data_IF_731219334069
#
_entry.id   IF_731219334069
#
_cell.length_a   1.000
_cell.length_b   1.000
_cell.length_c   1.000
_cell.angle_alpha   90.00
_cell.angle_beta   90.00
_cell.angle_gamma   90.00
#
_symmetry.space_group_name_H-M   'P 1'
#
loop_
_entity.id
_entity.type
_entity.pdbx_description
1 polymer ?
#
# COMPACT_ATOMS: atom_id res chain seq x y z
N UNK A 1 -17.15 0.65 2.44
CA UNK A 1 -18.69 0.39 2.78
C UNK A 1 -19.00 -0.36 3.81
N UNK A 2 -18.20 -0.11 4.86
CA UNK A 2 -18.43 -0.44 6.33
C UNK A 2 -18.96 1.15 7.02
N UNK A 3 -19.11 1.79 6.00
CA UNK A 3 -19.47 3.42 6.81
C UNK A 3 -18.86 3.71 7.81
N UNK A 4 -17.20 3.85 7.84
CA UNK A 4 -16.11 4.33 8.40
C UNK A 4 -15.76 5.77 7.74
N UNK A 5 -15.28 6.65 8.64
CA UNK A 5 -14.37 8.04 7.79
C UNK A 5 -13.65 7.44 7.07
N UNK A 6 -13.02 8.25 5.83
CA UNK A 6 -11.86 7.97 5.06
C UNK A 6 -10.67 8.04 6.23
N UNK A 7 -10.39 8.60 6.81
CA UNK A 7 -8.94 8.93 7.70
C UNK A 7 -9.15 10.05 8.88
N UNK A 8 -8.63 9.77 9.80
CA UNK A 8 -8.80 10.59 11.05
C UNK A 8 -7.23 11.44 11.12
N UNK A 9 -7.02 12.60 11.16
CA UNK A 9 -5.71 12.86 11.99
C UNK A 9 -5.32 12.41 12.89
N UNK A 10 -5.01 11.84 14.22
CA UNK A 10 -4.44 11.39 15.26
C UNK A 10 -3.53 12.29 15.87
N UNK A 11 -2.34 12.59 14.99
CA UNK A 11 -1.32 13.05 15.33
C UNK A 11 -1.55 14.67 15.60
N UNK A 12 -2.86 14.63 14.73
CA UNK A 12 -2.92 16.58 14.98
C UNK A 12 -2.92 16.81 17.08
N UNK A 13 -4.01 15.81 17.71
CA UNK A 13 -4.27 16.11 19.29
C UNK A 13 -2.73 15.39 19.80
N UNK A 14 -1.54 15.22 19.38
CA UNK A 14 -0.40 15.35 19.82
C UNK A 14 0.62 15.90 19.94
N UNK A 15 0.31 17.16 19.13
CA UNK A 15 0.58 18.57 19.33
C UNK A 15 0.70 19.22 20.07
N UNK A 16 1.16 20.31 21.10
CA UNK A 16 1.27 20.87 21.50
C UNK A 16 2.01 22.37 20.58
N UNK A 17 1.62 23.38 20.06
CA UNK A 17 1.90 24.58 19.57
C UNK A 17 2.41 24.61 18.39
N UNK A 18 1.66 23.28 17.16
CA UNK A 18 2.02 22.39 16.66
C UNK A 18 3.71 21.71 16.36
N UNK A 19 4.24 21.77 18.06
CA UNK A 19 5.05 20.18 18.32
C UNK A 19 4.59 19.77 18.96
N UNK A 20 5.45 18.01 18.53
CA UNK A 20 5.06 17.05 19.55
C UNK A 20 5.22 17.24 20.93
N UNK A 21 3.84 16.85 21.55
CA UNK A 21 3.66 16.98 22.83
C UNK A 21 4.90 16.59 24.38
N UNK A 22 5.17 17.22 24.60
CA UNK A 22 6.27 16.27 25.51
C UNK A 22 5.82 15.03 26.57
N UNK A 23 4.33 15.40 27.05
CA UNK A 23 3.78 14.52 27.71
C UNK A 23 3.16 12.90 26.97
N UNK A 24 3.57 13.25 25.44
CA UNK A 24 3.21 12.15 24.66
C UNK A 24 4.54 11.25 24.24
N UNK A 25 5.50 12.61 23.81
CA UNK A 25 6.60 11.69 23.36
C UNK A 25 8.00 12.08 24.44
N UNK A 26 8.61 11.04 23.96
CA UNK A 26 10.12 10.93 24.24
C UNK A 26 11.66 11.11 22.97
N UNK A 27 12.19 11.88 23.30
CA UNK A 27 13.47 11.56 22.44
C UNK A 27 14.20 10.39 22.70
N UNK A 28 14.16 9.87 23.85
CA UNK A 28 14.57 8.10 24.29
C UNK A 28 13.76 7.28 24.16
N UNK A 29 13.81 5.88 24.04
CA UNK A 29 12.96 4.97 24.23
C UNK A 29 12.69 4.81 26.25
N UNK A 30 12.04 4.34 26.32
CA UNK A 30 11.36 3.71 27.85
C UNK A 30 10.44 2.78 27.85
N UNK A 31 10.29 2.45 29.20
CA UNK A 31 9.08 1.19 29.51
C UNK A 31 7.75 1.65 28.67
N UNK A 32 7.44 2.56 28.81
CA UNK A 32 6.07 3.20 28.64
C UNK A 32 6.06 4.05 27.09
N UNK A 33 7.54 4.52 26.58
CA UNK A 33 7.72 5.23 25.22
C UNK A 33 8.23 4.36 24.52
N UNK A 34 7.81 3.10 23.29
CA UNK A 34 8.09 2.39 22.88
C UNK A 34 7.64 2.28 21.33
N UNK A 35 6.49 3.66 20.96
CA UNK A 35 6.63 3.21 19.72
C UNK A 35 7.57 3.95 18.90
N UNK A 36 8.13 3.79 18.03
CA UNK A 36 9.38 4.59 17.23
C UNK A 36 8.62 5.26 16.13
N UNK A 37 8.48 6.61 16.22
CA UNK A 37 7.42 7.54 15.17
C UNK A 37 8.29 8.17 13.94
N UNK A 38 9.51 8.32 14.73
CA UNK A 38 10.83 9.19 13.72
C UNK A 38 11.72 8.93 14.83
N UNK A 39 13.32 9.80 13.90
CA UNK A 39 14.42 9.24 14.96
C UNK A 39 14.52 10.34 15.69
N UNK A 40 14.55 9.27 17.16
CA UNK A 40 14.86 9.98 18.28
C UNK A 40 13.31 10.81 18.89
N UNK A 41 12.18 10.12 18.29
CA UNK A 41 11.00 10.41 18.55
C UNK A 41 10.19 9.18 19.02
N UNK A 42 9.47 8.82 20.49
CA UNK A 42 8.78 7.76 20.34
C UNK A 42 7.75 7.95 21.62
N UNK A 43 6.37 7.86 20.77
CA UNK A 43 5.18 7.94 21.41
C UNK A 43 5.08 6.52 22.25
N UNK A 44 4.35 7.44 24.10
CA UNK A 44 3.64 6.48 24.60
C UNK A 44 2.88 5.81 24.15
N UNK A 45 3.03 4.36 24.60
CA UNK A 45 3.08 3.13 24.30
C UNK A 45 0.83 2.83 23.94
N UNK A 46 0.55 3.70 24.92
CA UNK A 46 -0.56 3.80 25.75
C UNK A 46 -1.53 4.60 24.91
N UNK A 47 -0.67 5.27 24.23
CA UNK A 47 -1.70 6.17 23.08
C UNK A 47 -2.55 5.36 22.23
N UNK A 48 -2.11 4.48 22.07
CA UNK A 48 -2.60 3.43 20.51
C UNK A 48 -3.87 3.29 21.99
N UNK A 49 -4.32 3.13 22.80
CA UNK A 49 -6.08 3.00 23.15
C UNK A 49 -6.84 3.98 22.94
N UNK A 50 -6.00 4.99 23.04
CA UNK A 50 -6.91 6.30 22.54
C UNK A 50 -7.23 6.57 21.14
N UNK A 51 -5.95 5.93 20.12
CA UNK A 51 -6.46 6.03 18.67
C UNK A 51 -7.82 4.67 18.92
N UNK A 52 -8.06 3.83 18.93
CA UNK A 52 -8.62 2.31 19.08
C UNK A 52 -10.58 3.47 19.68
N UNK A 53 -10.06 4.00 20.97
CA UNK A 53 -11.02 4.66 21.44
C UNK A 53 -11.83 5.80 20.30
N UNK A 54 -11.23 6.62 19.94
CA UNK A 54 -11.58 7.56 18.91
C UNK A 54 -12.26 6.65 17.52
N UNK A 55 -11.07 6.00 16.68
CA UNK A 55 -12.36 5.33 15.99
C UNK A 55 -13.53 4.54 16.19
N UNK A 56 -13.72 4.10 17.43
CA UNK A 56 -14.83 3.13 17.91
C UNK A 56 -15.76 4.50 17.97
N UNK A 57 -15.40 5.58 18.88
CA UNK A 57 -16.60 6.85 19.44
C UNK A 57 -16.92 7.43 17.47
N UNK A 58 -16.25 7.25 16.42
CA UNK A 58 -16.97 7.70 15.30
C UNK A 58 -17.89 7.29 14.47
N UNK A 59 -19.09 8.00 14.69
CA UNK A 59 -20.33 7.79 13.34
C UNK A 59 -19.64 7.05 12.27
N UNK A 60 -20.75 5.67 12.21
CA UNK A 60 -20.75 4.63 11.07
C UNK A 60 -21.93 5.03 10.19
N UNK A 61 -21.22 6.07 9.11
CA UNK A 61 -22.49 6.24 8.38
C UNK A 61 -23.31 4.96 7.73
N UNK A 62 -24.66 5.10 7.36
CA UNK A 62 -25.48 4.19 7.14
C UNK A 62 -25.28 3.50 5.61
N UNK A 63 -24.92 4.63 4.89
CA UNK A 63 -24.74 4.55 3.47
C UNK A 63 -23.31 3.72 3.08
N UNK A 64 -24.44 2.58 1.96
CA UNK A 64 -23.77 1.06 1.44
C UNK A 64 -22.87 1.77 0.46
N UNK A 65 -22.65 3.43 -0.14
CA UNK A 65 -21.78 3.62 -0.91
C UNK A 65 -20.47 3.34 -0.97
N UNK A 66 -19.67 3.08 -1.92
CA UNK A 66 -18.31 3.29 -1.50
C UNK A 66 -17.55 4.27 -1.39
N UNK A 67 -16.71 4.44 0.00
CA UNK A 67 -15.89 5.37 0.40
C UNK A 67 -14.11 4.48 0.78
N UNK A 68 -13.17 4.65 0.65
CA UNK A 68 -11.89 4.84 0.74
C UNK A 68 -11.46 5.29 2.39
N UNK A 69 -11.23 4.01 2.91
CA UNK A 69 -10.86 4.30 4.40
C UNK A 69 -9.59 3.35 4.69
N UNK A 70 -9.11 4.06 5.54
CA UNK A 70 -7.98 3.89 6.14
C UNK A 70 -8.24 2.69 7.22
N UNK A 71 -9.39 3.37 8.27
CA UNK A 71 -9.38 3.18 9.29
C UNK A 71 -10.07 1.61 9.39
N UNK A 72 -10.10 0.66 8.77
CA UNK A 72 -10.55 -0.59 8.48
C UNK A 72 -9.53 -1.23 8.55
N UNK A 73 -8.50 -0.82 8.42
CA UNK A 73 -7.14 -1.58 8.47
C UNK A 73 -6.35 -1.16 9.78
N UNK A 74 -6.89 -0.53 10.40
CA UNK A 74 -6.66 -0.55 11.94
C UNK A 74 -6.87 -1.68 12.81
N UNK A 75 -8.23 -1.83 12.54
CA UNK A 75 -8.68 -3.62 13.12
C UNK A 75 -8.41 -4.54 12.66
N UNK A 76 -7.98 -4.59 10.98
CA UNK A 76 -7.74 -5.61 10.29
C UNK A 76 -6.13 -5.99 10.88
N UNK A 77 -5.12 -5.15 11.32
CA UNK A 77 -4.08 -5.30 12.27
C UNK A 77 -4.01 -5.87 13.90
N UNK A 78 -5.23 -5.71 14.80
CA UNK A 78 -5.60 -6.32 15.74
C UNK A 78 -6.24 -7.75 15.43
N UNK A 79 -7.03 -7.68 14.60
CA UNK A 79 -7.78 -9.25 14.32
C UNK A 79 -6.53 -9.97 13.59
N UNK A 80 -5.39 -9.76 13.07
CA UNK A 80 -3.96 -10.32 12.48
C UNK A 80 -3.37 -11.00 14.06
N UNK A 81 -3.03 -10.16 14.97
CA UNK A 81 -2.86 -10.42 16.17
C UNK A 81 -3.45 -11.56 17.11
N UNK A 82 -4.48 -11.56 17.35
CA UNK A 82 -5.71 -11.79 17.97
C UNK A 82 -5.97 -13.54 17.09
N UNK A 83 -5.71 -13.44 15.97
CA UNK A 83 -5.73 -14.84 15.43
C UNK A 83 -4.61 -15.95 15.42
N UNK A 84 -3.59 -15.12 15.06
CA UNK A 84 -2.20 -15.36 14.98
C UNK A 84 -1.06 -15.55 16.31
N UNK A 85 -1.54 -14.98 17.21
CA UNK A 85 -0.57 -14.23 18.61
C UNK A 85 0.77 -13.53 17.76
N UNK A 86 0.62 -13.36 17.06
CA UNK A 86 1.98 -12.57 16.15
C UNK A 86 1.29 -10.98 15.63
N UNK A 87 2.38 -10.29 16.14
CA UNK A 87 2.07 -9.19 15.21
C UNK A 87 2.13 -8.99 13.91
N UNK A 88 1.43 -8.01 12.76
CA UNK A 88 1.50 -8.27 11.92
C UNK A 88 2.88 -8.29 10.73
N UNK A 89 3.84 -7.48 11.19
CA UNK A 89 5.07 -7.72 10.00
C UNK A 89 5.83 -9.22 10.57
N UNK A 90 5.78 -9.55 11.98
CA UNK A 90 6.07 -10.81 11.95
C UNK A 90 4.94 -12.14 11.00
N UNK A 91 3.72 -11.79 10.60
CA UNK A 91 2.92 -12.89 9.86
C UNK A 91 3.74 -12.38 8.25
N UNK A 92 3.97 -11.23 8.08
CA UNK A 92 3.71 -10.93 6.84
C UNK A 92 5.46 -11.33 6.86
N UNK A 93 6.56 -11.07 7.63
CA UNK A 93 8.11 -11.67 7.20
C UNK A 93 8.16 -13.06 7.06
N UNK A 94 7.35 -13.71 7.85
CA UNK A 94 7.02 -15.37 7.46
C UNK A 94 6.60 -15.57 6.02
N UNK A 95 5.84 -15.05 5.27
CA UNK A 95 5.73 -14.79 4.19
C UNK A 95 6.34 -14.29 3.01
N UNK A 96 7.28 -13.68 3.27
CA UNK A 96 8.30 -13.22 2.62
C UNK A 96 9.30 -14.20 2.61
N UNK A 97 9.74 -14.30 3.57
CA UNK A 97 10.96 -15.78 3.19
C UNK A 97 10.47 -16.70 2.51
N UNK A 98 9.41 -17.26 3.30
CA UNK A 98 8.70 -18.48 2.65
C UNK A 98 8.97 -18.37 0.80
N UNK A 99 8.92 -17.11 0.36
CA UNK A 99 8.90 -16.63 -1.16
C UNK A 99 10.63 -16.81 -1.27
N UNK A 100 11.39 -16.56 -0.51
CA UNK A 100 12.93 -16.14 -0.53
C UNK A 100 13.06 -14.41 -0.92
N UNK A 101 12.04 -13.51 -0.50
CA UNK A 101 12.12 -11.95 -0.55
C UNK A 101 12.89 -11.24 0.67
N UNK A 102 14.24 -11.00 -0.28
CA UNK A 102 15.40 -9.69 1.44
C UNK A 102 14.53 -8.85 1.51
N UNK A 103 14.15 -7.98 0.43
CA UNK A 103 13.82 -6.35 0.43
C UNK A 103 12.61 -5.81 0.63
N UNK A 104 11.85 -6.71 1.20
CA UNK A 104 10.17 -6.16 1.84
C UNK A 104 10.40 -6.60 3.25
N UNK A 105 9.93 -5.92 3.38
CA UNK A 105 9.72 -5.51 5.16
C UNK A 105 9.32 -4.19 5.88
N UNK A 106 8.48 -4.36 7.15
CA UNK A 106 8.44 -2.89 8.22
C UNK A 106 9.87 -2.76 8.55
N UNK A 107 9.86 -1.62 9.35
CA UNK A 107 11.00 -1.59 10.42
C UNK A 107 12.30 -1.14 9.17
N UNK A 108 12.14 -0.94 8.03
CA UNK A 108 13.84 -1.06 7.22
C UNK A 108 15.18 -0.50 7.75
N UNK A 109 15.37 0.09 8.37
CA UNK A 109 16.50 0.23 9.65
C UNK A 109 16.70 -0.78 10.15
N UNK A 110 15.92 -1.76 10.77
CA UNK A 110 16.85 -2.54 11.64
C UNK A 110 17.34 -3.97 10.54
N UNK A 111 16.82 -3.44 9.07
CA UNK A 111 17.41 -4.82 8.20
C UNK A 111 18.54 -4.15 7.22
N UNK A 112 18.22 -2.80 6.85
CA UNK A 112 18.82 -2.26 5.84
C UNK A 112 19.92 -1.47 6.00
N UNK A 113 20.99 -0.63 5.47
CA UNK A 113 21.50 0.36 5.55
C UNK A 113 20.81 1.80 5.00
N UNK A 114 20.53 2.78 5.86
CA UNK A 114 19.97 4.15 5.69
C UNK A 114 19.86 4.69 3.97
N UNK A 115 21.34 4.41 3.47
CA UNK A 115 22.01 4.50 2.12
C UNK A 115 21.28 3.66 0.63
N UNK A 116 20.61 3.10 1.60
CA UNK A 116 19.97 2.06 0.36
C UNK A 116 18.26 2.23 0.56
N UNK A 117 18.40 3.29 1.20
CA UNK A 117 16.51 3.86 1.32
C UNK A 117 16.24 5.32 1.09
N UNK A 118 15.39 5.31 0.31
CA UNK A 118 15.65 6.81 -0.34
C UNK A 118 15.19 7.82 0.60
N UNK A 119 14.94 9.34 1.09
CA UNK A 119 14.46 9.89 1.75
C UNK A 119 13.12 10.30 1.54
N UNK A 120 11.68 10.32 2.46
CA UNK A 120 10.62 10.32 1.73
C UNK A 120 9.88 11.46 1.62
N UNK A 121 10.08 12.25 3.08
CA UNK A 121 9.72 13.46 3.21
C UNK A 121 10.46 14.82 4.35
N UNK A 122 10.92 15.85 3.88
CA UNK A 122 10.89 16.65 4.95
C UNK A 122 9.75 17.15 5.80
N UNK A 123 8.88 16.27 7.07
CA UNK A 123 8.38 16.57 7.50
C UNK A 123 8.37 17.86 8.49
N UNK A 124 7.64 18.81 7.97
CA UNK A 124 7.18 20.50 8.79
C UNK A 124 6.22 20.22 9.65
N UNK A 125 5.02 19.63 9.70
CA UNK A 125 4.35 19.57 10.52
C UNK A 125 3.47 19.16 11.47
N UNK A 126 4.29 17.50 11.20
CA UNK A 126 3.98 16.80 12.60
C UNK A 126 5.35 16.40 13.32
N UNK A 127 6.81 15.84 12.33
CA UNK A 127 8.06 15.38 13.23
C UNK A 127 9.05 16.45 13.03
N UNK A 128 8.81 17.29 12.14
CA UNK A 128 9.71 18.33 12.10
C UNK A 128 11.40 17.66 12.17
N UNK A 129 11.39 16.87 11.11
CA UNK A 129 12.48 16.33 10.51
C UNK A 129 12.23 15.66 9.08
N UNK A 130 13.11 15.25 8.64
CA UNK A 130 13.72 14.22 7.01
C UNK A 130 13.74 13.30 7.74
N UNK A 131 12.09 12.85 7.05
CA UNK A 131 11.64 11.44 7.65
C UNK A 131 12.62 10.26 6.30
N UNK A 132 12.95 9.49 6.57
CA UNK A 132 14.35 8.57 5.96
C UNK A 132 14.31 7.57 6.65
N UNK A 133 13.76 6.32 6.25
CA UNK A 133 13.85 4.56 6.57
C UNK A 133 12.29 4.83 7.65
N UNK A 134 11.34 5.99 7.75
CA UNK A 134 10.68 5.76 8.53
C UNK A 134 9.22 5.77 7.80
N UNK A 135 8.07 5.34 8.34
CA UNK A 135 6.54 5.50 7.80
C UNK A 135 6.82 6.63 7.28
N UNK A 136 6.23 6.84 6.14
CA UNK A 136 5.88 8.24 5.57
C UNK A 136 3.99 8.52 6.24
N UNK A 137 3.32 8.10 6.42
CA UNK A 137 1.68 7.81 7.45
C UNK A 137 1.64 7.85 8.43
N UNK A 138 1.47 8.92 9.04
CA UNK A 138 1.66 9.81 10.39
C UNK A 138 0.98 8.73 11.04
N UNK A 139 -0.33 8.40 11.06
CA UNK A 139 -1.43 7.00 11.79
C UNK A 139 -0.56 5.75 12.09
N UNK A 140 0.01 5.37 11.06
CA UNK A 140 1.08 3.98 11.23
C UNK A 140 2.33 4.17 11.55
N UNK A 141 2.74 5.37 12.10
CA UNK A 141 3.91 5.39 12.34
C UNK A 141 3.19 5.83 14.21
N UNK A 142 2.32 6.38 13.90
CA UNK A 142 2.19 6.70 15.99
C UNK A 142 1.76 4.87 16.30
N UNK A 143 1.42 4.12 15.25
CA UNK A 143 1.33 2.66 15.95
C UNK A 143 2.74 1.91 15.74
N UNK A 144 3.75 2.86 15.89
CA UNK A 144 5.55 2.16 15.74
C UNK A 144 5.57 1.43 14.54
N UNK A 145 4.93 2.51 13.48
CA UNK A 145 5.51 1.86 11.76
C UNK A 145 4.95 0.79 11.21
N UNK A 146 3.93 0.30 12.18
CA UNK A 146 3.66 -1.08 11.40
C UNK A 146 1.97 -0.91 11.51
N UNK A 147 1.44 -0.72 10.24
CA UNK A 147 0.30 -0.08 10.21
C UNK A 147 -0.54 -1.48 8.65
N UNK A 148 -1.73 -1.37 8.98
CA UNK A 148 -2.65 -2.64 7.83
C UNK A 148 -2.42 -1.69 6.60
N UNK A 149 -2.94 -0.73 6.64
CA UNK A 149 -2.48 0.25 5.46
C UNK A 149 -1.62 1.32 4.71
N UNK A 150 -0.05 1.27 5.94
CA UNK A 150 0.94 1.60 5.94
C UNK A 150 2.15 1.01 6.53
N UNK A 151 3.66 1.15 5.96
CA UNK A 151 4.76 0.97 6.62
C UNK A 151 5.63 0.05 5.95
N UNK A 152 5.28 -0.33 4.97
CA UNK A 152 5.64 -1.38 4.11
C UNK A 152 7.16 -0.87 3.70
N UNK A 153 7.86 -1.65 3.13
CA UNK A 153 9.75 -0.95 2.08
C UNK A 153 9.90 -1.92 1.93
N UNK A 154 10.10 -1.52 0.47
CA UNK A 154 10.41 -2.75 -0.74
C UNK A 154 11.51 -2.29 -1.55
N UNK A 155 11.50 -3.09 -2.75
CA UNK A 155 12.34 -3.11 -4.18
C UNK A 155 11.58 -3.22 -5.19
N UNK A 156 11.74 -2.97 -6.22
CA UNK A 156 10.89 -3.24 -7.60
C UNK A 156 10.87 -4.98 -7.76
N UNK A 157 11.92 -5.81 -7.63
CA UNK A 157 11.71 -7.55 -7.78
C UNK A 157 10.94 -7.96 -6.78
N UNK A 158 11.00 -7.97 -5.56
CA UNK A 158 10.34 -7.98 -4.45
C UNK A 158 9.00 -8.00 -4.85
N UNK A 159 8.39 -6.49 -5.03
CA UNK A 159 7.14 -6.15 -4.92
C UNK A 159 6.79 -6.92 -6.47
N UNK A 160 7.48 -7.04 -7.98
CA UNK A 160 7.05 -8.05 -8.76
C UNK A 160 6.68 -9.65 -8.45
N UNK A 161 7.60 -9.71 -7.73
CA UNK A 161 7.66 -11.62 -7.61
C UNK A 161 5.94 -11.86 -6.29
N UNK A 162 5.61 -10.74 -5.37
CA UNK A 162 4.31 -10.68 -5.35
C UNK A 162 3.53 -10.85 -5.97
N UNK A 163 3.19 -9.84 -7.00
CA UNK A 163 2.46 -9.75 -7.91
C UNK A 163 2.32 -11.21 -8.65
N UNK A 164 3.83 -11.09 -9.02
CA UNK A 164 3.65 -13.04 -10.09
C UNK A 164 3.17 -14.03 -8.96
N UNK A 165 3.26 -13.79 -7.61
CA UNK A 165 2.40 -14.52 -6.50
C UNK A 165 0.98 -14.50 -7.10
N UNK A 166 0.42 -13.51 -6.99
CA UNK A 166 -0.96 -13.75 -7.49
C UNK A 166 -1.69 -14.09 -9.16
N UNK A 167 -0.60 -13.62 -9.90
CA UNK A 167 -0.91 -13.73 -11.10
C UNK A 167 -0.99 -15.68 -11.15
N UNK A 168 -0.13 -16.14 -10.46
CA UNK A 168 -0.17 -17.29 -10.52
C UNK A 168 -0.88 -18.16 -8.92
N UNK A 169 -1.96 -17.68 -9.12
CA UNK A 169 -3.18 -18.04 -8.34
C UNK A 169 -2.21 -18.78 -7.10
N UNK A 170 -1.48 -17.44 -6.62
CA UNK A 170 -1.12 -18.12 -5.34
C UNK A 170 0.11 -18.97 -4.86
N UNK A 171 0.62 -18.98 -6.30
CA UNK A 171 1.53 -20.26 -6.09
C UNK A 171 3.13 -19.62 -6.65
N UNK A 172 4.05 -19.78 -5.70
CA UNK A 172 5.79 -18.93 -6.18
C UNK A 172 6.50 -20.05 -5.71
N UNK A 173 7.32 -19.85 -6.44
CA UNK A 173 8.96 -20.85 -6.58
C UNK A 173 8.31 -22.63 -6.24
N UNK A 174 6.89 -23.01 -7.01
CA UNK A 174 6.07 -24.39 -6.60
C UNK A 174 6.15 -24.21 -5.19
N UNK A 175 5.94 -23.39 -4.36
CA UNK A 175 5.07 -23.48 -2.96
C UNK A 175 3.50 -23.11 -3.34
N UNK A 176 2.88 -23.51 -2.93
CA UNK A 176 0.93 -22.35 -2.38
C UNK A 176 1.82 -21.55 -1.05
N UNK A 177 1.57 -20.57 -1.55
CA UNK A 177 1.69 -19.58 -0.72
C UNK A 177 0.13 -18.80 0.24
N UNK A 178 -0.87 -18.79 -1.26
CA UNK A 178 -2.24 -18.31 -0.68
C UNK A 178 -2.70 -19.42 -1.46
N UNK A 179 -3.77 -19.99 -0.84
CA UNK A 179 -5.04 -20.62 -2.04
C UNK A 179 -5.79 -19.88 -2.84
N UNK A 180 -5.81 -20.90 -3.96
CA UNK A 180 -6.09 -20.25 -5.32
C UNK A 180 -7.61 -19.53 -4.82
N UNK A 181 -8.90 -19.77 -4.27
CA UNK A 181 -9.56 -19.14 -4.36
C UNK A 181 -9.82 -17.91 -3.57
N UNK A 182 -9.26 -18.07 -2.44
CA UNK A 182 -8.67 -16.99 -1.80
C UNK A 182 -8.16 -15.57 -2.95
N UNK A 183 -7.18 -16.10 -3.26
CA UNK A 183 -6.70 -14.87 -4.56
C UNK A 183 -8.13 -15.10 -5.60
N UNK A 184 -8.89 -15.48 -6.01
CA UNK A 184 -9.98 -14.77 -7.08
C UNK A 184 -11.17 -14.37 -6.13
N UNK A 185 -11.13 -14.34 -4.57
CA UNK A 185 -12.32 -13.65 -4.25
C UNK A 185 -11.73 -12.80 -4.07
N UNK A 186 -10.41 -12.33 -3.65
CA UNK A 186 -9.97 -10.45 -3.28
C UNK A 186 -9.63 -9.91 -4.02
N UNK A 187 -9.17 -10.55 -5.79
CA UNK A 187 -8.50 -9.62 -6.66
C UNK A 187 -9.89 -9.38 -7.54
N UNK A 188 -10.85 -10.18 -7.50
CA UNK A 188 -12.35 -9.87 -7.73
C UNK A 188 -12.70 -8.61 -7.43
N UNK A 189 -14.50 -8.19 -7.94
CA UNK A 189 -14.66 -7.11 -7.51
C UNK A 189 -15.79 -7.30 -7.09
N UNK A 190 -16.07 -8.48 -5.88
CA UNK A 190 -17.76 -8.67 -5.16
C UNK A 190 -18.73 -8.21 -5.56
N UNK A 191 -19.00 -6.74 -5.10
CA UNK A 191 -19.57 -5.55 -4.82
C UNK A 191 -19.99 -4.99 -5.85
N UNK A 192 -19.07 -5.34 -7.17
CA UNK A 192 -19.72 -4.43 -8.17
C UNK A 192 -21.25 -4.50 -8.42
N UNK A 193 -21.44 -5.87 -8.84
CA UNK A 193 -23.42 -5.30 -9.29
C UNK A 193 -24.68 -5.23 -7.76
N UNK A 194 -23.97 -5.56 -6.66
CA UNK A 194 -24.75 -5.55 -5.60
C UNK A 194 -24.80 -3.46 -5.48
N UNK A 195 -23.30 -2.68 -5.09
CA UNK A 195 -23.10 -1.67 -4.99
C UNK A 195 -22.56 -0.63 -6.11
N UNK A 196 -22.16 -1.18 -7.52
CA UNK A 196 -21.57 -0.44 -7.98
C UNK A 196 -19.98 -0.02 -7.74
N UNK A 197 -19.59 -1.05 -6.80
CA UNK A 197 -17.89 -0.98 -6.13
C UNK A 197 -17.14 -1.64 -7.05
N UNK A 198 -16.23 -1.31 -8.43
CA UNK A 198 -15.39 -1.79 -8.45
C UNK A 198 -14.38 -2.76 -7.91
N UNK A 199 -13.89 -2.28 -6.88
CA UNK A 199 -12.68 -2.41 -6.59
C UNK A 199 -12.99 -4.13 -5.54
N UNK A 200 -11.91 -4.96 -5.77
CA UNK A 200 -11.27 -6.39 -5.18
C UNK A 200 -11.58 -6.12 -3.72
N UNK A 201 -11.43 -6.63 -2.75
CA UNK A 201 -11.02 -6.74 -1.18
C UNK A 201 -9.54 -6.33 -1.50
N UNK A 202 -8.96 -5.16 -0.67
CA UNK A 202 -8.13 -4.72 -0.44
C UNK A 202 -7.61 -4.41 -2.22
N UNK A 203 -7.50 -4.62 -3.18
CA UNK A 203 -6.95 -4.09 -4.67
C UNK A 203 -7.89 -3.06 -4.94
N UNK A 204 -7.38 -2.28 -6.10
CA UNK A 204 -8.02 -1.38 -7.05
C UNK A 204 -7.88 -2.06 -8.04
N UNK A 205 -9.02 -1.69 -8.93
CA UNK A 205 -9.44 -2.65 -10.48
C UNK A 205 -9.36 -1.32 -11.48
N UNK A 206 -9.26 -1.11 -12.53
CA UNK A 206 -9.54 -0.20 -13.66
C UNK A 206 -10.43 -0.29 -13.28
N UNK A 207 -10.14 1.77 -13.48
CA UNK A 207 -11.07 2.48 -14.07
C UNK A 207 -12.25 2.62 -15.05
N UNK A 208 -13.02 2.52 -15.15
CA UNK A 208 -14.06 1.98 -16.10
C UNK A 208 -14.98 3.56 -16.52
N UNK A 209 -15.36 4.17 -17.95
CA UNK A 209 -16.23 5.33 -18.00
C UNK A 209 -15.64 6.53 -18.32
N UNK A 210 -14.03 6.42 -18.16
CA UNK A 210 -13.49 7.46 -19.30
C UNK A 210 -13.52 8.23 -18.10
N UNK A 211 -13.53 8.29 -16.62
CA UNK A 211 -13.62 9.09 -15.70
C UNK A 211 -12.09 9.16 -15.03
N UNK A 212 -10.92 9.44 -15.80
CA UNK A 212 -9.98 9.21 -15.54
C UNK A 212 -9.13 8.94 -14.30
N UNK A 213 -7.74 9.03 -14.14
CA UNK A 213 -7.53 8.72 -12.59
C UNK A 213 -6.77 7.81 -12.96
N UNK A 214 -5.73 7.38 -11.60
CA UNK A 214 -3.90 6.67 -11.37
C UNK A 214 -4.46 5.56 -11.77
N UNK A 215 -5.59 5.12 -12.05
CA UNK A 215 -5.74 3.83 -12.58
C UNK A 215 -6.82 2.87 -13.79
N UNK A 216 -7.09 4.65 -14.44
CA UNK A 216 -7.40 4.30 -15.58
C UNK A 216 -6.72 4.32 -16.85
N UNK A 217 -6.44 2.72 -16.84
CA UNK A 217 -5.75 2.31 -17.93
C UNK A 217 -6.51 2.04 -18.63
N UNK A 218 -6.38 1.99 -19.95
CA UNK A 218 -7.49 1.62 -21.62
C UNK A 218 -7.35 0.56 -22.13
N UNK A 219 -6.27 -0.21 -21.57
CA UNK A 219 -5.96 -1.42 -22.43
C UNK A 219 -5.68 -2.73 -21.24
N UNK A 220 -5.65 -2.30 -19.91
CA UNK A 220 -5.93 -3.25 -18.84
C UNK A 220 -7.50 -3.68 -18.82
N UNK A 221 -7.29 -5.16 -18.85
CA UNK A 221 -8.18 -6.11 -18.58
C UNK A 221 -9.07 -5.65 -17.34
N UNK A 222 -10.68 -6.25 -17.35
CA UNK A 222 -11.12 -6.23 -16.15
C UNK A 222 -11.16 -6.93 -14.96
N UNK A 223 -10.18 -8.16 -15.05
CA UNK A 223 -9.73 -9.45 -13.92
C UNK A 223 -8.60 -8.16 -14.10
N UNK A 224 -7.65 -7.27 -14.19
CA UNK A 224 -6.67 -7.00 -13.63
C UNK A 224 -6.56 -6.33 -12.14
N UNK A 225 -5.86 -6.04 -11.51
CA UNK A 225 -6.13 -5.50 -10.22
C UNK A 225 -4.38 -5.18 -9.88
N UNK A 226 -4.45 -4.44 -8.58
CA UNK A 226 -3.09 -3.60 -7.93
C UNK A 226 -3.74 -2.54 -6.73
N UNK A 227 -2.77 -2.01 -6.50
CA UNK A 227 -2.90 -0.89 -5.93
C UNK A 227 -1.92 0.61 -6.16
N UNK A 228 -2.13 1.66 -5.85
CA UNK A 228 -1.38 2.78 -5.74
C UNK A 228 -1.08 3.44 -4.31
N UNK A 229 0.48 3.95 -4.04
CA UNK A 229 0.84 4.21 -2.77
C UNK A 229 0.72 5.86 -2.97
N UNK A 230 0.06 6.57 -1.91
CA UNK A 230 0.41 8.21 -1.20
C UNK A 230 2.02 8.66 -1.70
N UNK A 231 3.00 7.82 -1.56
CA UNK A 231 3.98 8.47 -2.25
C UNK A 231 4.49 8.42 -3.24
N UNK A 232 3.39 7.49 -4.31
CA UNK A 232 3.81 7.66 -5.73
C UNK A 232 3.71 6.19 -6.23
N UNK A 233 4.16 5.24 -5.52
CA UNK A 233 4.01 4.05 -5.75
C UNK A 233 3.21 3.54 -6.80
N UNK A 234 3.07 2.11 -7.27
CA UNK A 234 2.21 1.49 -7.97
C UNK A 234 2.71 0.01 -8.26
N UNK A 235 1.43 -0.92 -8.13
CA UNK A 235 1.80 -2.06 -8.65
C UNK A 235 0.39 -2.57 -9.33
N UNK A 236 0.51 -3.06 -10.14
CA UNK A 236 -0.64 -3.52 -11.08
C UNK A 236 -0.25 -4.90 -11.85
N UNK A 237 -1.71 -5.98 -11.41
CA UNK A 237 -1.30 -7.02 -12.54
C UNK A 237 -2.56 -7.41 -13.51
N UNK A 238 -2.62 -8.02 -14.81
CA UNK A 238 -3.41 -8.06 -15.35
C UNK A 238 -2.84 -10.30 -16.12
N UNK A 239 -4.16 -10.50 -15.39
CA UNK A 239 -4.20 -12.09 -15.52
C UNK A 239 -4.31 -12.39 -17.14
N UNK A 240 -5.24 -11.36 -17.90
CA UNK A 240 -5.36 -11.89 -19.76
C UNK A 240 -4.14 -11.31 -19.71
N UNK A 241 -3.12 -10.47 -20.18
CA UNK A 241 -2.25 -10.04 -20.68
C UNK A 241 -0.95 -10.88 -20.24
N UNK A 242 -0.96 -11.19 -19.12
CA UNK A 242 0.34 -11.25 -18.50
C UNK A 242 0.86 -10.78 -17.66
N UNK A 243 0.55 -9.22 -18.00
CA UNK A 243 1.79 -8.08 -17.85
C UNK A 243 1.39 -7.65 -16.25
N UNK A 244 2.60 -7.60 -15.95
CA UNK A 244 2.94 -7.30 -14.49
C UNK A 244 4.00 -5.53 -14.33
N UNK A 245 3.03 -4.74 -13.38
CA UNK A 245 3.48 -3.52 -14.03
C UNK A 245 4.08 -2.79 -12.48
N UNK A 246 5.34 -2.97 -12.25
CA UNK A 246 5.71 -1.93 -10.75
C UNK A 246 6.00 -0.63 -11.38
N UNK A 247 6.06 0.34 -10.26
CA UNK A 247 6.20 1.81 -10.88
C UNK A 247 6.36 1.96 -8.89
N UNK A 248 7.77 2.69 -8.71
CA UNK A 248 8.16 2.91 -7.71
C UNK A 248 8.75 4.10 -7.77
N UNK A 249 8.58 5.18 -6.82
CA UNK A 249 8.69 6.70 -6.59
C UNK A 249 8.83 7.18 -5.40
N UNK A 250 9.04 8.86 -5.42
CA UNK A 250 9.24 9.22 -4.09
C UNK A 250 8.86 10.37 -4.27
N UNK A 251 7.85 10.86 -4.96
CA UNK A 251 7.05 12.23 -5.11
C UNK A 251 7.05 13.01 -4.10
N UNK A 252 6.90 12.72 -2.31
CA UNK A 252 6.68 13.24 -1.56
C UNK A 252 7.79 14.05 -0.93
N UNK A 253 9.27 13.78 -1.47
CA UNK A 253 10.48 14.12 -0.89
C UNK A 253 10.59 15.55 -2.27
N UNK A 254 11.33 16.31 -1.74
CA UNK A 254 11.45 17.31 -0.45
C UNK A 254 9.70 17.09 0.45
N UNK A 255 8.57 17.24 -0.46
CA UNK A 255 7.73 18.10 -0.20
C UNK A 255 6.45 17.39 -0.99
N UNK A 256 5.38 16.76 -0.40
CA UNK A 256 4.06 16.44 -0.63
C UNK A 256 2.94 16.98 -1.15
N UNK A 257 3.24 18.11 -1.27
CA UNK A 257 2.54 19.25 -2.32
C UNK A 257 2.63 19.39 -3.65
N UNK A 258 3.98 18.27 -4.21
CA UNK A 258 4.93 18.32 -5.37
C UNK A 258 3.46 16.73 -6.09
N UNK A 259 2.47 17.30 -6.82
CA UNK A 259 1.27 16.83 -7.64
C UNK A 259 1.63 16.45 -9.04
N UNK A 260 2.68 16.96 -9.22
CA UNK A 260 3.45 16.30 -10.80
C UNK A 260 3.21 15.27 -11.09
N UNK A 261 3.08 14.32 -10.47
CA UNK A 261 3.38 12.55 -10.57
C UNK A 261 1.61 12.33 -11.26
N UNK A 262 1.01 12.89 -10.48
CA UNK A 262 -0.48 12.84 -10.81
C UNK A 262 -0.80 13.86 -11.52
N UNK A 263 -1.00 14.56 -11.59
CA UNK A 263 -1.22 15.98 -12.52
C UNK A 263 -1.08 15.32 -13.86
N UNK A 264 0.04 14.63 -13.88
CA UNK A 264 0.74 14.56 -15.44
C UNK A 264 -0.04 12.64 -16.16
N UNK A 265 -0.50 12.06 -15.03
CA UNK A 265 -0.92 10.94 -15.62
C UNK A 265 0.29 9.89 -15.86
N UNK A 266 1.26 10.26 -15.53
CA UNK A 266 3.05 9.94 -15.64
C UNK A 266 2.38 8.32 -15.35
N UNK A 267 2.18 7.67 -14.10
CA UNK A 267 1.49 6.05 -13.89
C UNK A 267 1.12 5.74 -15.56
N UNK A 268 -0.24 6.21 -15.49
CA UNK A 268 -0.58 5.51 -16.42
C UNK A 268 -0.40 5.77 -18.05
N UNK A 269 0.09 6.85 -18.64
CA UNK A 269 0.71 7.01 -19.55
C UNK A 269 1.69 6.16 -19.76
N UNK A 270 2.68 5.82 -18.85
CA UNK A 270 3.78 4.48 -19.39
C UNK A 270 3.20 3.20 -19.28
N UNK A 271 1.74 3.18 -18.27
CA UNK A 271 1.37 1.79 -18.93
C UNK A 271 0.80 1.57 -20.01
N UNK A 272 -0.10 2.76 -20.32
CA UNK A 272 -0.49 2.62 -21.66
C UNK A 272 0.47 2.46 -22.69
N UNK A 273 1.78 2.96 -22.86
CA UNK A 273 3.01 2.71 -23.39
C UNK A 273 3.18 1.45 -23.75
N UNK A 274 3.39 0.48 -22.08
CA UNK A 274 4.22 -0.85 -22.02
C UNK A 274 2.93 -1.98 -22.67
N UNK A 275 1.49 -1.76 -22.97
CA UNK A 275 0.75 -2.32 -23.18
C UNK A 275 0.61 -2.22 -24.77
N UNK A 276 0.49 -0.93 -24.82
CA UNK A 276 0.44 -0.99 -26.65
C UNK A 276 1.78 -1.28 -27.51
N UNK A 277 3.21 -1.68 -26.76
CA UNK A 277 4.12 -2.00 -27.19
C UNK A 277 3.81 -3.84 -27.37
N UNK A 278 3.26 -4.43 -26.26
CA UNK A 278 3.35 -5.60 -26.37
C UNK A 278 2.16 -6.14 -27.16
N UNK A 279 0.84 -5.54 -27.20
CA UNK A 279 0.02 -5.47 -28.56
C UNK A 279 0.52 -5.92 -29.92
N UNK A 280 1.48 -4.76 -29.89
CA UNK A 280 2.15 -4.92 -30.88
C UNK A 280 2.88 -5.92 -31.67
N UNK A 281 3.63 -6.27 -30.75
CA UNK A 281 4.27 -7.67 -31.19
C UNK A 281 3.88 -8.83 -31.20
N UNK A 282 2.46 -9.27 -30.58
CA UNK A 282 1.58 -10.27 -30.33
C UNK A 282 0.90 -10.09 -32.18
N UNK A 283 0.64 -9.23 -32.83
CA UNK A 283 0.10 -8.45 -34.09
C UNK A 283 0.61 -9.04 -35.28
N UNK A 284 2.30 -9.26 -34.94
CA UNK A 284 3.53 -9.47 -35.65
C UNK A 284 3.32 -11.23 -35.91
N UNK A 285 3.42 -11.28 -34.96
CA UNK A 285 3.52 -13.12 -34.69
C UNK A 285 2.47 -13.50 -35.15
N UNK A 286 1.61 -13.32 -36.03
CA UNK A 286 0.37 -13.79 -36.65
C UNK A 286 0.66 -13.78 -38.23
N UNK A 287 1.23 -13.12 -38.50
CA UNK A 287 1.67 -13.11 -40.28
C UNK A 287 2.99 -13.78 -39.96
N UNK A 288 2.40 -15.51 -40.24
CA UNK A 288 2.82 -16.73 -40.37
C UNK A 288 3.42 -16.77 -42.17
N UNK A 289 5.06 -16.81 -42.36
CA UNK A 289 5.27 -17.28 -43.80
C UNK A 289 4.47 -18.23 -44.27
N UNK A 290 3.14 -18.21 -44.98
CA UNK A 290 2.22 -18.92 -45.75
C UNK A 290 2.83 -18.11 -46.87
N UNK A 291 3.50 -19.03 -47.95
CA UNK A 291 3.19 -17.72 -48.88
C UNK A 291 4.53 -17.62 -50.15
N UNK A 292 5.56 -18.97 -50.27
CA UNK A 292 6.17 -19.01 -51.35
C UNK A 292 6.42 -20.51 -51.93
N UNK A 293 5.57 -20.74 -52.73
CA UNK A 293 5.74 -22.04 -53.70
C UNK A 293 5.71 -21.35 -55.09
#
# INVERSE_FOLDING_TARGET
QAGLASWIPFYIQTLNDGLPSYELYSKLPSSIHQNLVAKNLYMLSSYRDTIFSRILSTDVKESKRYKYSDIGYYFINEIIKKLTLKDQNLVAENIYTNMGLENIGYHPLSKWNLNRIPPTENDTFFRHQLIHGYVHDQGAALLGGVGGHAGLFSNANDLAAIMQMYLNKGVYGGDTIIKADVIEKYTSSPYYETNNNRRGIAFDKPVRDGAGGPTCFECASFKSFGHSGFTGNLTWADPESGILYVFLSNRVYPDAENHKLISMNIRTEIMNIITDACNYTNSEEVVSPEGLH
#
